data_IF_247702705536
#
_entry.id   IF_247702705536
#
_cell.length_a   1.000
_cell.length_b   1.000
_cell.length_c   1.000
_cell.angle_alpha   90.00
_cell.angle_beta   90.00
_cell.angle_gamma   90.00
#
_symmetry.space_group_name_H-M   'P 1'
#
loop_
_entity.id
_entity.type
_entity.pdbx_description
1 polymer ?
#
# COMPACT_ATOMS: atom_id res chain seq x y z
N UNK A 1 -17.56 58.21 54.60
CA UNK A 1 -16.49 58.90 53.94
C UNK A 1 -16.06 57.45 52.89
N UNK A 2 -15.12 58.01 52.23
CA UNK A 2 -14.45 57.98 50.84
C UNK A 2 -15.68 57.72 49.88
N UNK A 3 -15.53 58.62 48.83
CA UNK A 3 -14.84 58.81 47.64
C UNK A 3 -15.43 58.04 46.37
N UNK A 4 -16.17 58.57 45.50
CA UNK A 4 -15.85 59.54 44.14
C UNK A 4 -14.82 58.44 43.45
N UNK A 5 -15.54 58.23 41.53
CA UNK A 5 -16.28 58.74 40.53
C UNK A 5 -16.46 57.73 39.36
N UNK A 6 -17.16 57.65 38.76
CA UNK A 6 -17.61 56.77 37.34
C UNK A 6 -16.22 57.00 36.35
N UNK A 7 -16.13 56.51 35.07
CA UNK A 7 -15.91 56.70 33.79
C UNK A 7 -15.69 55.68 32.51
N UNK A 8 -15.88 55.05 31.77
CA UNK A 8 -15.60 54.77 30.19
C UNK A 8 -15.70 53.64 30.50
N UNK A 9 -16.76 53.03 29.59
CA UNK A 9 -17.00 52.78 28.03
C UNK A 9 -15.68 52.28 27.04
N UNK A 10 -15.68 50.97 26.72
CA UNK A 10 -15.38 50.09 25.68
C UNK A 10 -16.29 49.42 25.12
N UNK A 11 -16.72 49.05 24.13
CA UNK A 11 -17.66 48.32 23.57
C UNK A 11 -16.46 47.32 22.06
N UNK A 12 -16.57 46.78 22.68
CA UNK A 12 -15.28 46.30 22.08
C UNK A 12 -15.96 44.32 21.29
N UNK A 13 -16.67 44.91 20.12
CA UNK A 13 -17.56 43.97 19.12
C UNK A 13 -16.15 42.71 18.61
N UNK A 14 -16.18 41.84 19.32
CA UNK A 14 -15.09 40.74 18.58
C UNK A 14 -16.02 40.07 17.54
N UNK A 15 -15.94 40.37 16.30
CA UNK A 15 -16.17 40.21 14.99
C UNK A 15 -15.50 39.07 14.77
N UNK A 16 -15.97 37.18 15.36
CA UNK A 16 -15.50 36.40 14.58
C UNK A 16 -15.35 36.33 12.88
N UNK A 17 -14.00 36.40 12.61
CA UNK A 17 -14.26 35.88 10.94
C UNK A 17 -14.17 34.33 11.39
N UNK A 18 -15.29 34.20 10.70
CA UNK A 18 -15.52 32.89 10.18
C UNK A 18 -15.38 32.70 8.62
N UNK A 19 -13.83 32.38 8.90
CA UNK A 19 -13.46 32.05 7.48
C UNK A 19 -13.69 30.71 6.78
N UNK A 20 -14.95 30.47 6.08
CA UNK A 20 -15.21 29.59 5.50
C UNK A 20 -13.91 28.74 5.12
N UNK A 21 -13.05 27.86 5.48
CA UNK A 21 -12.39 26.73 4.38
C UNK A 21 -12.91 26.06 4.02
N UNK A 22 -13.16 26.55 2.43
CA UNK A 22 -13.83 26.28 1.60
C UNK A 22 -12.57 24.74 1.29
N UNK A 23 -13.28 23.22 1.50
CA UNK A 23 -12.29 22.57 1.01
C UNK A 23 -12.70 22.53 -0.43
N UNK A 24 -12.25 22.88 -0.85
CA UNK A 24 -11.98 22.89 -2.52
C UNK A 24 -11.64 21.88 -2.86
N UNK A 25 -12.56 20.36 -3.60
CA UNK A 25 -12.40 19.36 -3.88
C UNK A 25 -11.26 19.25 -4.85
N UNK A 26 -10.00 18.77 -4.70
CA UNK A 26 -8.83 19.60 -5.68
C UNK A 26 -9.02 18.49 -6.94
N UNK A 27 -9.70 18.93 -7.96
CA UNK A 27 -9.92 17.91 -9.26
C UNK A 27 -8.74 16.74 -9.72
N UNK A 28 -8.89 15.60 -9.76
CA UNK A 28 -7.68 15.05 -10.30
C UNK A 28 -6.82 15.46 -10.93
N UNK A 29 -5.40 15.80 -10.90
CA UNK A 29 -5.03 15.47 -12.15
C UNK A 29 -5.08 14.56 -13.16
N UNK A 30 -4.38 15.34 -14.51
CA UNK A 30 -4.40 14.03 -15.62
C UNK A 30 -3.42 12.48 -15.64
N UNK A 31 -2.34 12.86 -14.25
CA UNK A 31 -1.53 11.80 -13.47
C UNK A 31 -2.57 10.44 -12.94
N UNK A 32 -3.11 11.51 -12.17
CA UNK A 32 -4.05 10.65 -11.18
C UNK A 32 -5.30 9.85 -11.76
N UNK A 33 -5.97 10.53 -13.08
CA UNK A 33 -7.13 9.63 -13.96
C UNK A 33 -6.21 8.75 -14.59
N UNK A 34 -5.31 8.94 -15.54
CA UNK A 34 -4.61 8.20 -16.15
C UNK A 34 -4.30 6.63 -15.01
N UNK A 35 -3.88 6.73 -13.86
CA UNK A 35 -3.65 5.49 -12.96
C UNK A 35 -4.99 5.03 -12.60
N UNK A 36 -6.26 5.47 -12.38
CA UNK A 36 -7.33 5.17 -12.05
C UNK A 36 -7.58 4.11 -13.14
N UNK A 37 -7.46 4.76 -14.31
CA UNK A 37 -7.99 3.81 -15.49
C UNK A 37 -7.14 3.08 -15.81
N UNK A 38 -5.56 2.38 -15.58
CA UNK A 38 -4.57 1.18 -15.65
C UNK A 38 -5.12 0.74 -14.14
N UNK A 39 -5.24 0.91 -12.90
CA UNK A 39 -5.48 0.10 -11.99
C UNK A 39 -6.68 -0.54 -12.19
N UNK A 40 -8.16 0.39 -12.84
CA UNK A 40 -9.40 -0.49 -13.05
C UNK A 40 -8.99 -1.83 -14.06
N UNK A 41 -8.30 -0.87 -15.53
CA UNK A 41 -8.05 -2.10 -16.62
C UNK A 41 -7.17 -3.57 -15.94
N UNK A 42 -6.66 -3.63 -14.82
CA UNK A 42 -5.38 -4.40 -14.15
C UNK A 42 -7.21 -5.20 -13.46
N UNK A 43 -7.27 -4.36 -12.71
CA UNK A 43 -8.90 -5.46 -12.21
C UNK A 43 -9.55 -5.85 -12.89
N UNK A 44 -9.79 -5.55 -14.39
CA UNK A 44 -10.78 -6.07 -15.22
C UNK A 44 -10.05 -7.34 -15.45
N UNK A 45 -8.95 -7.34 -16.10
CA UNK A 45 -7.75 -8.55 -16.24
C UNK A 45 -7.64 -9.92 -15.25
N UNK A 46 -7.70 -9.30 -14.27
CA UNK A 46 -8.08 -10.47 -12.84
C UNK A 46 -9.08 -10.88 -12.62
N UNK A 47 -10.36 -9.95 -13.11
CA UNK A 47 -11.49 -10.70 -12.83
C UNK A 47 -11.74 -11.32 -13.51
N UNK A 48 -10.83 -11.13 -15.37
CA UNK A 48 -11.44 -12.36 -16.16
C UNK A 48 -10.42 -13.57 -15.92
N UNK A 49 -9.58 -13.66 -15.37
CA UNK A 49 -8.46 -14.61 -14.82
C UNK A 49 -8.86 -15.68 -13.57
N UNK A 50 -9.37 -14.97 -12.81
CA UNK A 50 -10.03 -15.02 -11.50
C UNK A 50 -10.60 -16.74 -11.46
N UNK A 51 -9.89 -17.65 -10.62
CA UNK A 51 -10.46 -18.77 -9.72
C UNK A 51 -11.16 -18.82 -8.81
N UNK A 52 -12.43 -19.37 -8.82
CA UNK A 52 -13.36 -19.20 -7.51
C UNK A 52 -12.56 -20.52 -6.81
N UNK A 53 -12.64 -20.61 -5.41
CA UNK A 53 -12.61 -22.10 -4.64
C UNK A 53 -13.96 -22.36 -4.18
N UNK A 54 -14.49 -23.62 -4.00
CA UNK A 54 -12.94 -24.48 -3.73
C UNK A 54 -12.53 -25.39 -4.93
N UNK A 55 -11.08 -24.81 -5.30
CA UNK A 55 -10.24 -25.71 -5.99
C UNK A 55 -8.63 -26.19 -5.57
N UNK A 56 -7.96 -26.57 -6.52
CA UNK A 56 -6.20 -26.81 -5.86
C UNK A 56 -5.77 -26.04 -6.89
N UNK A 57 -5.20 -25.18 -6.82
CA UNK A 57 -4.24 -24.51 -7.44
C UNK A 57 -2.86 -25.34 -7.21
N UNK A 58 -2.04 -25.79 -8.64
CA UNK A 58 -0.42 -26.52 -8.83
C UNK A 58 0.24 -24.82 -8.64
N UNK A 59 1.34 -25.11 -7.50
CA UNK A 59 1.95 -23.95 -7.24
C UNK A 59 3.44 -24.70 -8.57
N UNK A 60 3.21 -25.57 -9.54
CA UNK A 60 4.59 -25.55 -10.01
C UNK A 60 5.14 -27.59 -9.17
N UNK A 61 5.87 -27.48 -9.17
CA UNK A 61 6.93 -28.74 -8.42
C UNK A 61 6.84 -28.49 -6.83
N UNK A 62 6.46 -27.70 -6.08
CA UNK A 62 6.96 -26.70 -5.35
C UNK A 62 5.37 -27.03 -3.73
N UNK A 63 4.54 -26.94 -4.55
CA UNK A 63 2.94 -27.11 -3.88
C UNK A 63 2.10 -27.24 -4.36
N UNK A 64 0.71 -27.52 -3.92
CA UNK A 64 -0.62 -27.30 -4.24
C UNK A 64 -1.12 -26.65 -2.77
N UNK A 65 -1.93 -25.69 -3.49
CA UNK A 65 -2.84 -24.88 -2.25
C UNK A 65 -4.33 -25.20 -2.77
N UNK A 66 -4.93 -25.59 -1.68
CA UNK A 66 -6.13 -26.18 -1.67
C UNK A 66 -6.96 -25.11 -1.44
N UNK A 67 -7.40 -24.28 -2.16
CA UNK A 67 -8.00 -22.77 -2.22
C UNK A 67 -9.77 -23.03 -1.40
N UNK A 68 -10.06 -22.96 -0.71
CA UNK A 68 -11.21 -23.27 0.42
C UNK A 68 -12.26 -21.91 -0.67
N UNK A 69 -13.84 -22.57 -0.41
CA UNK A 69 -14.97 -21.85 -0.81
C UNK A 69 -14.51 -20.05 -0.30
N UNK A 70 -15.14 -19.25 -1.31
CA UNK A 70 -15.30 -17.99 -0.71
C UNK A 70 -13.93 -17.58 -0.78
N UNK A 71 -12.84 -17.94 -0.99
CA UNK A 71 -11.65 -17.40 -1.85
C UNK A 71 -11.61 -17.10 -3.57
N UNK A 72 -11.15 -16.44 -3.89
CA UNK A 72 -10.49 -16.12 -5.12
C UNK A 72 -9.28 -16.13 -5.34
N UNK A 73 -8.65 -17.09 -6.56
CA UNK A 73 -7.11 -16.98 -6.77
C UNK A 73 -7.17 -16.35 -7.95
N UNK A 74 -6.34 -15.49 -8.26
CA UNK A 74 -5.67 -14.25 -9.78
C UNK A 74 -4.19 -15.29 -9.73
N UNK A 75 -3.94 -15.83 -11.10
CA UNK A 75 -2.50 -16.19 -11.50
C UNK A 75 -1.69 -15.03 -12.14
N UNK A 76 -0.08 -15.36 -11.64
CA UNK A 76 0.74 -14.26 -11.50
C UNK A 76 0.59 -13.81 -13.00
N UNK A 77 0.46 -13.77 -14.35
CA UNK A 77 0.32 -12.83 -14.93
C UNK A 77 -0.63 -11.28 -14.88
N UNK A 78 -1.75 -11.71 -14.59
CA UNK A 78 -2.70 -10.50 -14.78
C UNK A 78 -2.37 -9.96 -13.36
N UNK A 79 -2.24 -10.86 -11.98
CA UNK A 79 -1.90 -9.99 -10.89
C UNK A 79 -0.54 -9.55 -10.55
N UNK A 80 0.56 -9.58 -11.21
CA UNK A 80 1.71 -9.16 -11.57
C UNK A 80 1.30 -7.43 -12.15
N UNK A 81 0.27 -7.36 -12.94
CA UNK A 81 -0.10 -6.23 -13.50
C UNK A 81 -0.72 -5.51 -12.40
N UNK A 82 -1.22 -6.04 -11.77
CA UNK A 82 -2.48 -5.35 -10.90
C UNK A 82 -1.47 -4.60 -9.91
N UNK A 83 -0.24 -5.52 -9.35
CA UNK A 83 0.19 -5.11 -8.19
C UNK A 83 1.43 -3.91 -8.51
N UNK A 84 2.19 -4.07 -9.84
CA UNK A 84 2.92 -3.06 -10.36
C UNK A 84 2.14 -1.70 -10.35
N UNK A 85 1.15 -1.90 -11.15
CA UNK A 85 -0.14 -0.47 -10.75
C UNK A 85 -0.50 0.13 -9.83
N UNK A 86 -0.54 -0.86 -8.75
CA UNK A 86 -0.42 -0.21 -7.61
C UNK A 86 0.65 0.45 -6.72
N UNK A 87 1.44 0.06 -7.66
CA UNK A 87 3.12 0.70 -6.76
C UNK A 87 3.79 -0.21 -6.36
N UNK A 88 3.62 -1.66 -6.35
CA UNK A 88 4.33 -2.61 -5.72
C UNK A 88 4.96 -2.91 -6.80
N UNK A 89 6.68 -3.47 -6.11
CA UNK A 89 7.34 -4.40 -6.68
C UNK A 89 7.18 -6.22 -7.08
N UNK A 90 7.36 -6.59 -8.24
CA UNK A 90 7.29 -8.13 -8.51
C UNK A 90 8.35 -8.62 -8.90
N UNK A 91 8.62 -9.68 -8.46
CA UNK A 91 9.73 -10.71 -8.68
C UNK A 91 8.95 -12.21 -9.56
N UNK A 92 9.02 -11.98 -10.88
CA UNK A 92 8.32 -12.75 -11.64
C UNK A 92 8.68 -14.29 -11.39
N UNK A 93 9.88 -14.08 -11.37
CA UNK A 93 10.76 -15.71 -10.81
C UNK A 93 9.71 -16.26 -10.14
N UNK A 94 9.86 -15.88 -8.76
CA UNK A 94 9.12 -16.20 -7.36
C UNK A 94 7.58 -16.35 -7.50
N UNK A 95 6.95 -15.16 -8.34
CA UNK A 95 5.58 -14.73 -8.16
C UNK A 95 4.50 -15.87 -8.48
N UNK A 96 3.98 -16.24 -7.65
CA UNK A 96 2.65 -17.50 -8.51
C UNK A 96 1.81 -16.83 -8.65
N UNK A 97 1.45 -15.93 -8.18
CA UNK A 97 -0.25 -15.22 -7.98
C UNK A 97 -0.63 -14.78 -6.71
N UNK A 98 -2.21 -14.34 -6.78
CA UNK A 98 -2.69 -13.15 -5.77
C UNK A 98 -4.01 -14.42 -5.27
N UNK A 99 -4.64 -13.93 -4.02
CA UNK A 99 -5.85 -14.87 -3.50
C UNK A 99 -6.45 -13.76 -2.49
N UNK A 100 -7.74 -13.71 -3.32
CA UNK A 100 -8.66 -12.05 -2.60
C UNK A 100 -9.73 -12.59 -1.53
N UNK A 101 -10.38 -12.70 -0.91
CA UNK A 101 -11.62 -12.72 0.07
C UNK A 101 -12.49 -11.77 -0.12
N UNK A 102 -13.55 -11.56 0.27
CA UNK A 102 -14.52 -10.46 -0.20
C UNK A 102 -14.44 -9.50 1.42
N UNK A 103 -14.08 -10.21 2.44
CA UNK A 103 -14.05 -9.72 3.76
C UNK A 103 -12.85 -9.12 3.70
N UNK A 104 -12.01 -9.32 3.18
CA UNK A 104 -10.10 -9.25 3.39
C UNK A 104 -10.08 -7.97 2.64
N UNK A 105 -9.70 -6.67 3.64
CA UNK A 105 -9.11 -5.49 3.14
C UNK A 105 -7.93 -6.10 2.70
N UNK A 106 -7.37 -6.27 1.99
CA UNK A 106 -6.10 -6.76 0.93
C UNK A 106 -6.42 -7.80 0.43
N UNK A 107 -4.88 -8.92 -0.15
CA UNK A 107 -5.00 -10.23 -0.55
C UNK A 107 -3.58 -10.12 -0.01
N UNK A 108 -3.45 -11.37 -0.15
CA UNK A 108 -2.28 -12.98 0.07
C UNK A 108 -1.41 -12.71 -1.29
N UNK A 109 -0.03 -12.19 -1.05
CA UNK A 109 0.70 -12.42 -2.27
C UNK A 109 1.13 -13.91 -2.05
N UNK A 110 1.38 -15.34 -2.77
CA UNK A 110 2.17 -16.11 -2.81
C UNK A 110 3.15 -16.26 -4.03
N UNK A 111 4.50 -16.44 -3.35
CA UNK A 111 5.80 -16.29 -3.40
C UNK A 111 6.61 -17.39 -3.20
N UNK A 112 7.64 -18.19 -3.97
CA UNK A 112 8.69 -19.19 -3.24
C UNK A 112 9.83 -18.76 -4.06
N UNK A 113 10.42 -18.81 -3.12
CA UNK A 113 12.20 -18.72 -3.17
C UNK A 113 12.93 -20.02 -2.77
N UNK A 114 13.43 -20.32 -3.50
CA UNK A 114 14.07 -21.68 -2.96
C UNK A 114 15.57 -21.10 -2.21
N UNK A 115 15.31 -20.52 -0.66
CA UNK A 115 16.74 -19.52 -0.31
C UNK A 115 17.52 -20.24 0.42
N UNK A 116 16.82 -21.74 0.35
CA UNK A 116 17.36 -23.40 1.18
C UNK A 116 17.38 -23.20 2.46
N UNK A 117 18.38 -23.50 3.54
CA UNK A 117 18.27 -23.68 4.77
C UNK A 117 18.76 -22.28 5.81
N UNK A 118 18.04 -21.75 6.32
CA UNK A 118 18.58 -20.67 7.26
C UNK A 118 18.48 -21.17 8.65
N UNK A 119 19.74 -20.89 9.35
CA UNK A 119 19.40 -21.57 10.81
C UNK A 119 19.10 -20.06 11.59
N UNK A 120 18.24 -19.99 12.59
CA UNK A 120 17.79 -19.01 13.58
C UNK A 120 19.22 -18.80 14.11
N UNK A 121 20.08 -19.23 14.72
CA UNK A 121 21.21 -18.89 15.27
C UNK A 121 22.14 -17.65 13.99
N UNK A 122 21.92 -17.59 12.83
CA UNK A 122 22.48 -17.15 12.04
C UNK A 122 22.38 -15.65 12.25
N UNK A 123 20.92 -15.93 12.27
CA UNK A 123 19.91 -14.26 12.95
C UNK A 123 20.87 -13.32 13.55
N UNK A 124 21.70 -14.15 14.79
CA UNK A 124 22.57 -13.40 15.56
C UNK A 124 23.47 -12.83 15.61
N UNK A 125 23.76 -12.95 13.93
CA UNK A 125 24.96 -12.46 13.72
C UNK A 125 24.72 -11.62 13.14
N UNK A 126 23.52 -11.13 12.45
CA UNK A 126 23.03 -9.93 11.55
C UNK A 126 23.21 -8.66 12.08
N UNK A 127 23.72 -8.23 11.04
CA UNK A 127 23.85 -5.86 11.30
C UNK A 127 22.49 -5.92 10.77
N UNK A 128 21.82 -5.49 11.67
CA UNK A 128 20.87 -4.88 11.76
C UNK A 128 20.36 -3.41 10.95
N UNK A 129 21.81 -2.67 11.54
CA UNK A 129 21.97 -1.35 10.81
C UNK A 129 22.05 -1.61 9.16
N UNK A 130 22.78 -2.59 8.82
CA UNK A 130 22.97 -3.22 7.15
C UNK A 130 22.10 -3.24 6.43
N UNK A 131 21.02 -3.98 7.76
CA UNK A 131 19.85 -4.47 6.85
C UNK A 131 18.86 -3.28 6.85
N UNK A 132 19.02 -2.53 7.43
CA UNK A 132 18.06 -1.37 7.38
C UNK A 132 18.13 -0.64 6.37
N UNK A 133 19.68 -0.35 6.36
CA UNK A 133 20.04 0.18 5.39
C UNK A 133 19.85 -0.15 3.89
N UNK A 134 19.97 -1.65 3.65
CA UNK A 134 19.57 -2.29 2.53
C UNK A 134 18.01 -2.06 1.74
N UNK A 135 17.29 -1.93 3.03
CA UNK A 135 15.46 -1.89 2.99
C UNK A 135 15.59 -0.31 2.57
N UNK A 136 16.29 0.14 3.14
CA UNK A 136 16.29 2.04 2.64
C UNK A 136 16.58 2.27 1.14
N UNK A 137 17.88 1.30 0.60
CA UNK A 137 18.22 1.40 -0.57
C UNK A 137 16.76 0.87 -1.38
N UNK A 138 16.64 -0.63 -1.30
CA UNK A 138 15.50 -0.70 -2.18
C UNK A 138 14.07 -0.04 -1.88
N UNK A 139 13.85 0.44 -1.39
CA UNK A 139 12.71 1.72 -0.69
C UNK A 139 12.93 2.99 -2.18
N UNK A 140 13.82 3.16 -1.72
CA UNK A 140 14.19 4.43 -2.52
C UNK A 140 14.47 4.00 -3.91
N UNK A 141 15.12 2.49 -4.39
CA UNK A 141 14.88 2.42 -6.07
C UNK A 141 13.74 1.92 -6.64
N UNK A 142 12.58 1.43 -5.32
CA UNK A 142 10.97 0.77 -5.81
C UNK A 142 10.21 1.98 -5.82
N UNK A 143 10.80 3.52 -5.30
CA UNK A 143 10.13 4.68 -5.05
C UNK A 143 10.24 5.44 -6.43
N UNK A 144 11.15 5.35 -7.56
CA UNK A 144 11.10 5.84 -9.00
C UNK A 144 10.51 5.45 -9.12
N UNK A 145 9.79 3.78 -9.62
CA UNK A 145 8.65 3.51 -10.19
C UNK A 145 6.98 4.28 -9.56
N UNK A 146 7.07 4.21 -8.21
CA UNK A 146 5.86 5.09 -7.71
C UNK A 146 5.85 6.88 -8.21
N UNK A 147 6.99 7.42 -7.94
CA UNK A 147 6.88 8.32 -8.52
C UNK A 147 6.23 9.07 -9.91
N UNK A 148 7.46 8.52 -10.76
CA UNK A 148 6.75 7.93 -12.34
C UNK A 148 5.08 7.69 -11.92
N UNK A 149 4.95 7.20 -11.90
CA UNK A 149 3.42 6.54 -11.83
C UNK A 149 2.41 7.93 -10.81
N UNK A 150 2.80 8.53 -9.98
CA UNK A 150 2.01 9.86 -9.35
C UNK A 150 1.55 9.13 -8.13
N UNK A 151 2.31 7.85 -7.56
CA UNK A 151 1.79 7.46 -6.44
C UNK A 151 2.89 7.88 -5.24
N UNK A 152 2.65 8.30 -3.83
CA UNK A 152 3.63 9.02 -2.51
C UNK A 152 4.72 8.23 -2.33
N UNK A 153 5.59 8.18 -2.93
CA UNK A 153 6.69 7.33 -2.37
C UNK A 153 6.58 6.82 -0.51
N UNK A 154 7.37 5.64 -0.33
CA UNK A 154 7.43 5.09 0.52
C UNK A 154 8.41 5.37 1.41
N UNK A 155 8.40 5.53 3.22
CA UNK A 155 9.89 5.79 3.68
C UNK A 155 10.51 5.19 4.73
N UNK A 156 11.28 4.13 4.50
CA UNK A 156 11.40 3.61 5.73
C UNK A 156 12.01 4.56 7.46
N UNK A 157 11.19 4.58 8.26
CA UNK A 157 11.72 5.48 9.43
C UNK A 157 12.53 4.82 10.39
N UNK A 158 12.39 2.96 10.06
CA UNK A 158 13.47 2.08 11.35
C UNK A 158 12.93 1.13 11.71
N UNK A 159 13.28 0.38 12.56
CA UNK A 159 13.09 -0.84 13.00
C UNK A 159 11.31 -0.14 14.08
N UNK A 160 10.50 -1.25 14.25
CA UNK A 160 9.72 -1.03 15.28
C UNK A 160 10.37 -1.68 16.28
N UNK A 161 9.89 -1.17 18.05
CA UNK A 161 10.83 -1.46 19.09
C UNK A 161 8.78 -1.98 20.20
#
# INVERSE_FOLDING_TARGET
>A
MAFRFPQIILFLLAAILFCPSSYAEQKPTAAQEARKTAVEVAVEGMSRAAVAGPTKISLGDKATLNLPEGFTWIPAKEAAVFMREIGNYVDDEYFYGLVFKKEMNGFISIEYDDSGYVKDDDAKNWDADELMDNLRKGTKEANKDRIAKGIEPIEIIGWIE
#
